data_IF_481634809210
#
_entry.id   IF_481634809210
#
_cell.length_a   1.000
_cell.length_b   1.000
_cell.length_c   1.000
_cell.angle_alpha   90.00
_cell.angle_beta   90.00
_cell.angle_gamma   90.00
#
_symmetry.space_group_name_H-M   'P 1'
#
loop_
_entity.id
_entity.type
_entity.pdbx_description
1 polymer ?
#
# COMPACT_ATOMS: atom_id res chain seq x y z
N UNK A 1 15.70 -10.98 22.20
CA UNK A 1 15.25 -12.55 21.51
C UNK A 1 14.63 -13.40 22.12
N UNK A 2 14.55 -13.41 23.81
CA UNK A 2 13.66 -14.25 24.76
C UNK A 2 12.26 -13.97 24.64
N UNK A 3 11.99 -12.79 24.24
CA UNK A 3 10.06 -12.12 24.70
C UNK A 3 9.47 -13.04 23.48
N UNK A 4 10.18 -13.44 21.77
CA UNK A 4 8.66 -13.97 21.16
C UNK A 4 8.98 -15.53 21.15
N UNK A 5 9.42 -15.92 22.08
CA UNK A 5 8.85 -17.21 22.43
C UNK A 5 7.55 -17.62 23.72
N UNK A 6 7.54 -16.66 24.24
CA UNK A 6 6.22 -16.65 25.43
C UNK A 6 5.26 -16.47 24.58
N UNK A 7 4.98 -15.18 23.75
CA UNK A 7 4.31 -15.09 23.19
C UNK A 7 3.68 -16.04 22.01
N UNK A 8 4.12 -17.16 21.60
CA UNK A 8 3.68 -17.89 20.58
C UNK A 8 2.92 -19.41 21.21
N UNK A 9 3.87 -19.87 22.82
CA UNK A 9 2.98 -20.37 23.76
C UNK A 9 1.96 -19.92 24.35
N UNK A 10 1.93 -18.64 24.25
CA UNK A 10 0.10 -17.91 24.54
C UNK A 10 -0.56 -18.11 23.50
N UNK A 11 -0.54 -18.75 22.42
CA UNK A 11 -1.30 -18.70 21.48
C UNK A 11 -1.85 -20.26 21.21
N UNK A 12 -1.36 -20.97 22.07
CA UNK A 12 -1.69 -22.55 22.11
C UNK A 12 -3.18 -23.01 23.41
N UNK A 13 -2.66 -21.78 24.29
CA UNK A 13 -3.27 -21.89 25.26
C UNK A 13 -5.61 -21.21 24.78
N UNK A 14 -5.18 -20.50 24.32
CA UNK A 14 -6.19 -19.72 23.60
C UNK A 14 -7.58 -20.48 23.12
N UNK A 15 -6.41 -21.58 22.07
CA UNK A 15 -7.54 -22.84 21.74
C UNK A 15 -8.28 -23.53 22.32
N UNK A 16 -8.02 -23.72 23.61
CA UNK A 16 -8.35 -24.74 24.54
C UNK A 16 -9.39 -24.04 25.68
N UNK A 17 -9.41 -22.70 25.57
CA UNK A 17 -10.79 -22.17 26.26
C UNK A 17 -12.01 -21.67 25.51
N UNK A 18 -11.98 -22.04 23.94
CA UNK A 18 -13.28 -21.75 23.43
C UNK A 18 -14.51 -23.47 23.78
N UNK A 19 -14.45 -23.25 25.09
CA UNK A 19 -15.52 -24.33 25.23
C UNK A 19 -16.94 -23.82 24.57
N UNK A 20 -18.02 -24.98 24.26
CA UNK A 20 -18.92 -25.41 23.77
C UNK A 20 -19.53 -23.96 24.40
N UNK A 21 -19.82 -22.34 24.23
CA UNK A 21 -20.73 -21.85 25.06
C UNK A 21 -22.45 -22.58 24.32
N UNK A 22 -22.72 -22.36 25.61
CA UNK A 22 -24.27 -22.41 25.37
C UNK A 22 -25.00 -21.36 25.60
N UNK A 23 -26.25 -21.65 24.67
CA UNK A 23 -26.49 -20.16 24.02
C UNK A 23 -27.37 -19.56 25.11
N UNK A 24 -26.88 -18.60 25.93
CA UNK A 24 -27.60 -17.61 26.90
C UNK A 24 -27.25 -16.54 26.31
N UNK A 25 -28.20 -15.62 26.36
CA UNK A 25 -28.50 -14.34 25.83
C UNK A 25 -27.26 -13.40 25.68
N UNK A 26 -27.11 -13.40 24.53
CA UNK A 26 -25.52 -12.66 23.86
C UNK A 26 -25.21 -10.74 24.07
N UNK A 27 -26.32 -10.51 24.91
CA UNK A 27 -26.17 -9.23 25.24
C UNK A 27 -25.16 -8.39 26.29
N UNK A 28 -24.93 -9.44 26.80
CA UNK A 28 -23.03 -9.21 27.50
C UNK A 28 -21.72 -9.09 26.40
N UNK A 29 -22.02 -9.37 25.18
CA UNK A 29 -21.17 -9.14 24.07
C UNK A 29 -21.18 -7.47 23.06
N UNK A 30 -19.84 -6.95 23.38
CA UNK A 30 -19.61 -5.82 22.84
C UNK A 30 -18.40 -6.11 21.71
N UNK A 31 -19.28 -6.18 20.30
CA UNK A 31 -18.34 -6.05 19.12
C UNK A 31 -18.32 -4.59 18.59
N UNK A 32 -16.99 -4.64 18.14
CA UNK A 32 -16.30 -3.20 17.59
C UNK A 32 -15.38 -3.28 16.17
N UNK A 33 -15.68 -1.98 15.03
CA UNK A 33 -14.46 -2.07 14.77
C UNK A 33 -13.83 -1.20 15.63
N UNK A 34 -12.73 -1.60 15.47
CA UNK A 34 -11.57 -0.47 15.68
C UNK A 34 -10.83 -0.10 14.34
N UNK A 35 -10.46 1.74 14.36
CA UNK A 35 -9.67 2.44 13.41
C UNK A 35 -8.43 2.98 13.98
N UNK A 36 -7.39 2.69 13.77
CA UNK A 36 -6.49 3.48 14.17
C UNK A 36 -5.46 4.58 13.31
N UNK A 37 -5.54 5.50 13.66
CA UNK A 37 -4.88 6.81 12.83
C UNK A 37 -3.37 6.34 12.50
N UNK A 38 -2.98 6.35 11.33
CA UNK A 38 -2.05 6.65 10.95
C UNK A 38 -0.34 7.02 12.10
N UNK A 39 0.91 6.43 11.75
CA UNK A 39 1.93 6.81 12.27
C UNK A 39 3.12 6.36 11.29
N UNK A 40 4.04 7.44 11.98
CA UNK A 40 5.77 7.48 11.03
C UNK A 40 6.20 5.98 10.41
N UNK A 41 5.89 4.95 10.57
CA UNK A 41 5.98 3.67 9.68
C UNK A 41 5.63 3.50 8.47
N UNK A 42 6.48 3.83 7.50
CA UNK A 42 6.10 3.79 5.97
C UNK A 42 4.59 2.31 5.71
N UNK A 43 4.97 1.28 6.45
CA UNK A 43 3.54 0.30 6.20
C UNK A 43 2.07 1.19 7.08
N UNK A 44 2.50 1.86 8.39
CA UNK A 44 1.45 2.38 9.05
C UNK A 44 0.66 4.04 8.53
N UNK A 45 1.17 4.49 7.55
CA UNK A 45 0.85 5.50 6.93
C UNK A 45 -0.66 5.58 6.74
N UNK A 46 -0.96 4.42 6.64
CA UNK A 46 -2.55 4.15 6.28
C UNK A 46 -3.43 4.15 7.08
N UNK A 47 -3.20 4.05 8.07
CA UNK A 47 -4.46 3.81 9.19
C UNK A 47 -3.99 1.99 9.22
N UNK A 48 -4.72 1.64 10.49
CA UNK A 48 -5.22 0.34 10.36
C UNK A 48 -6.42 -0.09 10.71
N UNK A 49 -7.23 -1.04 10.47
CA UNK A 49 -8.55 -1.53 11.23
C UNK A 49 -8.48 -2.68 11.83
N UNK A 50 -8.95 -3.42 13.32
CA UNK A 50 -9.32 -4.39 13.80
C UNK A 50 -10.83 -4.73 14.23
N UNK A 51 -11.06 -5.80 14.76
CA UNK A 51 -12.31 -5.80 15.04
C UNK A 51 -12.05 -6.48 17.05
N UNK A 52 -12.67 -5.93 17.52
CA UNK A 52 -12.82 -6.12 19.78
C UNK A 52 -14.14 -7.29 19.42
N UNK A 53 -13.73 -7.84 20.39
CA UNK A 53 -15.02 -8.97 20.52
C UNK A 53 -14.83 -8.35 22.50
N UNK A 54 -15.62 -8.11 22.96
CA UNK A 54 -15.66 -8.07 24.87
C UNK A 54 -17.05 -8.69 25.01
N UNK A 55 -16.75 -9.74 26.45
CA UNK A 55 -17.87 -10.02 27.17
C UNK A 55 -17.73 -9.43 28.23
N UNK A 56 -18.83 -8.24 28.76
CA UNK A 56 -19.15 -7.96 29.75
C UNK A 56 -19.10 -8.57 30.74
N UNK A 57 -19.53 -9.59 30.88
CA UNK A 57 -20.10 -10.47 32.07
C UNK A 57 -18.09 -11.72 32.42
N UNK A 58 -17.66 -11.76 31.64
CA UNK A 58 -16.28 -12.34 31.60
C UNK A 58 -15.01 -11.84 32.01
N UNK A 59 -14.95 -10.40 31.43
CA UNK A 59 -14.34 -9.55 31.01
C UNK A 59 -13.39 -9.91 29.82
N UNK A 60 -13.32 -11.44 29.56
CA UNK A 60 -12.61 -11.64 28.06
C UNK A 60 -12.75 -10.54 27.43
N UNK A 61 -11.63 -9.94 26.79
CA UNK A 61 -11.66 -8.51 25.86
C UNK A 61 -10.33 -8.66 24.55
N UNK A 62 -10.59 -9.10 23.64
CA UNK A 62 -9.89 -9.79 22.27
C UNK A 62 -9.85 -8.98 21.10
N UNK A 63 -8.66 -8.65 20.49
CA UNK A 63 -8.43 -8.13 19.41
C UNK A 63 -8.41 -8.66 18.33
N UNK A 64 -8.83 -8.97 17.13
CA UNK A 64 -9.02 -9.31 15.94
C UNK A 64 -8.06 -8.83 14.78
N UNK A 65 -6.70 -9.02 14.48
CA UNK A 65 -6.01 -8.04 13.90
C UNK A 65 -5.63 -8.85 12.60
N UNK A 66 -6.27 -8.57 11.22
CA UNK A 66 -6.08 -8.91 9.84
C UNK A 66 -4.16 -7.82 9.49
N UNK A 67 -3.65 -8.94 8.88
CA UNK A 67 -2.52 -8.39 8.74
C UNK A 67 -1.02 -8.27 9.40
N UNK A 68 -1.13 -9.42 10.45
CA UNK A 68 -0.12 -9.69 11.17
C UNK A 68 0.92 -10.71 9.98
N UNK A 69 2.34 -10.28 9.88
CA UNK A 69 3.67 -10.58 9.04
C UNK A 69 4.48 -10.90 9.70
N UNK A 70 5.34 -11.46 9.10
CA UNK A 70 6.71 -11.80 9.45
C UNK A 70 7.77 -11.43 8.52
N UNK A 71 8.51 -10.39 8.97
CA UNK A 71 9.79 -10.13 8.19
C UNK A 71 10.74 -10.91 8.11
N UNK A 72 10.99 -11.84 9.17
CA UNK A 72 11.95 -12.92 8.41
C UNK A 72 11.76 -14.21 8.09
N UNK A 73 10.77 -13.87 7.30
CA UNK A 73 10.44 -15.31 6.44
C UNK A 73 11.48 -14.90 5.43
N UNK A 74 11.58 -16.53 4.93
CA UNK A 74 12.87 -16.62 3.90
C UNK A 74 12.28 -15.85 2.78
N UNK A 75 13.16 -14.78 2.14
CA UNK A 75 12.87 -14.45 0.96
C UNK A 75 11.35 -12.93 0.74
N UNK A 76 11.38 -12.37 1.83
CA UNK A 76 9.84 -11.95 1.73
C UNK A 76 9.96 -10.29 1.40
N UNK A 77 11.35 -9.94 0.74
CA UNK A 77 11.38 -9.04 -0.18
C UNK A 77 10.78 -9.21 -1.01
N UNK A 78 11.43 -10.46 -1.98
CA UNK A 78 11.26 -10.86 -2.85
C UNK A 78 9.56 -11.81 -3.07
N UNK A 79 9.22 -12.28 -2.49
CA UNK A 79 7.85 -12.25 -1.89
C UNK A 79 7.10 -11.26 -2.49
N UNK A 80 7.28 -10.43 -1.52
CA UNK A 80 6.40 -8.80 -1.56
C UNK A 80 6.46 -8.73 -2.79
N UNK A 81 7.54 -8.15 -3.78
CA UNK A 81 7.60 -7.11 -4.80
C UNK A 81 6.66 -8.46 -5.98
N UNK A 82 7.03 -9.33 -5.44
CA UNK A 82 5.70 -10.77 -6.74
C UNK A 82 4.36 -10.90 -6.14
N UNK A 83 4.11 -10.47 -5.47
CA UNK A 83 2.59 -10.37 -4.48
C UNK A 83 2.18 -11.80 -4.13
N UNK A 84 3.23 -12.18 -3.32
CA UNK A 84 3.36 -13.72 -2.52
C UNK A 84 3.59 -13.71 -1.48
N UNK A 85 3.10 -12.36 -0.56
CA UNK A 85 3.42 -12.55 0.64
C UNK A 85 1.93 -12.73 1.42
N UNK A 86 2.33 -13.80 2.40
CA UNK A 86 0.98 -14.34 3.06
C UNK A 86 1.28 -14.03 4.50
N UNK A 87 -0.20 -13.12 4.69
CA UNK A 87 -0.40 -12.09 6.29
C UNK A 87 -1.55 -13.39 7.03
N UNK A 88 -1.45 -13.13 8.44
CA UNK A 88 -2.57 -13.93 8.74
C UNK A 88 -2.65 -12.92 9.85
N UNK A 89 -4.37 -13.71 10.25
CA UNK A 89 -5.69 -13.14 11.43
C UNK A 89 -3.94 -13.05 13.01
N UNK A 90 -4.01 -12.28 13.63
CA UNK A 90 -3.74 -12.50 14.86
C UNK A 90 -4.80 -11.99 15.78
N UNK A 91 -4.67 -12.57 17.33
CA UNK A 91 -5.58 -12.44 17.98
C UNK A 91 -4.63 -12.02 19.25
N UNK A 92 -5.25 -11.17 20.24
CA UNK A 92 -4.38 -10.37 21.06
C UNK A 92 -5.26 -9.85 22.37
N UNK A 93 -5.06 -9.84 22.94
CA UNK A 93 -5.58 -9.27 24.77
C UNK A 93 -5.73 -7.82 24.20
N UNK A 94 -7.12 -6.93 24.37
CA UNK A 94 -7.07 -5.55 23.66
C UNK A 94 -6.33 -4.79 24.52
N UNK A 95 -6.47 -4.77 25.87
CA UNK A 95 -5.22 -4.14 26.64
C UNK A 95 -3.89 -4.01 26.24
N UNK A 96 -3.31 -4.95 25.08
CA UNK A 96 -1.92 -5.00 24.45
C UNK A 96 -2.28 -4.50 22.97
N UNK A 97 -3.19 -4.73 22.48
CA UNK A 97 -3.84 -3.67 21.23
C UNK A 97 -3.17 -2.53 21.00
N UNK A 98 -4.01 -1.90 22.29
CA UNK A 98 -4.26 -0.38 22.64
C UNK A 98 -2.64 0.07 23.02
N UNK A 99 -2.13 -1.11 23.56
CA UNK A 99 -0.41 -0.36 24.11
C UNK A 99 0.25 0.04 23.30
N UNK A 100 0.41 -0.65 21.78
CA UNK A 100 0.95 -0.85 21.04
C UNK A 100 0.82 0.46 19.67
N UNK A 101 -0.45 1.14 20.05
CA UNK A 101 -1.02 2.43 19.49
C UNK A 101 -0.55 3.55 20.57
N UNK A 102 -0.54 3.30 21.82
CA UNK A 102 -0.28 4.20 22.76
C UNK A 102 1.54 4.78 22.82
N UNK A 103 2.21 3.55 22.14
CA UNK A 103 3.78 3.84 22.29
C UNK A 103 4.07 4.47 21.15
N UNK A 104 3.30 4.45 19.71
CA UNK A 104 3.25 5.37 18.88
C UNK A 104 2.49 7.09 18.70
N UNK A 105 1.68 6.74 19.75
CA UNK A 105 0.60 8.16 19.86
C UNK A 105 0.10 7.84 18.96
N UNK A 106 -0.48 7.02 18.36
CA UNK A 106 -1.78 7.06 17.07
C UNK A 106 -2.89 6.61 17.77
N UNK A 107 -4.02 7.35 17.34
CA UNK A 107 -5.15 7.70 18.22
C UNK A 107 -6.09 6.19 17.86
N UNK A 108 -7.11 5.80 18.74
CA UNK A 108 -7.91 4.76 18.22
C UNK A 108 -9.08 5.06 18.16
N UNK A 109 -10.00 5.41 17.51
CA UNK A 109 -11.56 5.14 17.01
C UNK A 109 -12.22 3.69 17.29
N UNK A 110 -13.70 3.88 18.24
CA UNK A 110 -13.60 2.86 18.70
C UNK A 110 -15.78 2.67 18.06
N UNK A 111 -16.01 1.99 17.36
CA UNK A 111 -17.46 1.72 16.79
C UNK A 111 -17.95 0.66 16.90
N UNK A 112 -19.01 0.51 18.10
CA UNK A 112 -19.82 -0.60 18.55
C UNK A 112 -20.62 -0.79 17.19
N UNK A 113 -20.68 -2.00 17.09
CA UNK A 113 -21.54 -2.49 16.35
C UNK A 113 -23.13 -2.80 16.55
N UNK A 114 -24.08 -2.69 15.87
CA UNK A 114 -25.63 -2.33 16.65
C UNK A 114 -26.14 -4.23 15.67
N UNK A 115 -25.37 -5.26 16.38
CA UNK A 115 -25.37 -6.28 15.97
C UNK A 115 -26.67 -7.20 16.97
N UNK A 116 -27.49 -7.67 16.52
CA UNK A 116 -28.38 -8.80 16.99
C UNK A 116 -27.61 -9.65 17.89
N UNK A 117 -28.36 -11.01 18.69
CA UNK A 117 -27.32 -11.68 19.23
C UNK A 117 -27.29 -13.05 18.70
N UNK A 118 -28.45 -13.12 17.31
CA UNK A 118 -27.78 -14.37 15.85
C UNK A 118 -26.78 -13.81 15.37
N UNK A 119 -26.61 -12.56 14.85
CA UNK A 119 -25.44 -11.73 14.46
C UNK A 119 -24.11 -12.11 15.25
N UNK A 120 -24.14 -12.18 16.38
CA UNK A 120 -22.61 -11.89 16.93
C UNK A 120 -22.72 -13.10 16.94
N UNK A 121 -23.70 -14.50 17.19
CA UNK A 121 -23.06 -15.92 17.24
C UNK A 121 -22.58 -16.24 15.97
N UNK A 122 -23.03 -15.92 15.01
CA UNK A 122 -22.72 -16.33 13.77
C UNK A 122 -21.36 -15.67 13.17
N UNK A 123 -21.30 -14.60 13.93
CA UNK A 123 -20.02 -14.01 14.03
C UNK A 123 -18.70 -14.56 14.53
N UNK A 124 -19.35 -14.76 15.89
CA UNK A 124 -18.46 -15.65 16.71
C UNK A 124 -17.62 -16.98 16.38
N UNK A 125 -18.92 -17.21 15.47
CA UNK A 125 -18.38 -19.02 14.53
C UNK A 125 -17.34 -18.68 13.27
N UNK A 126 -17.81 -17.46 12.73
CA UNK A 126 -17.06 -16.94 11.81
C UNK A 126 -15.71 -16.71 11.67
N UNK A 127 -15.53 -15.94 12.99
CA UNK A 127 -14.36 -15.47 13.47
C UNK A 127 -13.32 -16.90 14.22
N UNK A 128 -14.15 -17.83 14.60
CA UNK A 128 -13.50 -19.42 15.13
C UNK A 128 -12.88 -20.02 13.91
N UNK A 129 -13.96 -20.02 12.92
CA UNK A 129 -13.41 -20.75 11.57
C UNK A 129 -12.27 -19.90 10.68
N UNK A 130 -12.15 -18.84 10.72
CA UNK A 130 -11.08 -17.83 10.29
C UNK A 130 -9.77 -17.88 11.68
N UNK A 131 -10.08 -18.36 12.59
CA UNK A 131 -8.59 -18.88 13.10
C UNK A 131 -8.23 -20.34 13.25
N UNK A 132 -8.55 -21.38 12.33
CA UNK A 132 -8.36 -22.30 11.95
C UNK A 132 -6.71 -22.13 11.34
N UNK A 133 -5.75 -23.06 11.82
CA UNK A 133 -4.71 -23.21 10.95
C UNK A 133 -4.64 -23.33 9.23
N UNK A 134 -5.64 -23.68 8.80
CA UNK A 134 -5.69 -23.74 7.04
C UNK A 134 -6.78 -22.55 6.72
N UNK A 135 -7.24 -21.83 7.61
CA UNK A 135 -8.18 -20.40 7.48
C UNK A 135 -7.40 -19.39 7.78
N UNK A 136 -6.69 -19.46 8.47
CA UNK A 136 -5.80 -18.52 9.21
C UNK A 136 -4.92 -17.41 8.52
N UNK A 137 -4.43 -18.22 7.48
CA UNK A 137 -3.04 -17.57 6.52
C UNK A 137 -3.73 -17.17 5.26
N UNK A 138 -3.65 -15.83 4.87
CA UNK A 138 -3.76 -15.66 3.79
C UNK A 138 -2.99 -14.44 2.54
N UNK A 139 -3.19 -14.64 1.03
CA UNK A 139 -2.67 -13.89 0.18
C UNK A 139 -3.23 -12.68 0.50
N UNK A 140 -1.78 -11.51 1.50
CA UNK A 140 -2.51 -10.25 1.00
C UNK A 140 -2.63 -9.37 -0.23
N UNK A 141 -3.59 -8.26 -0.10
CA UNK A 141 -3.29 -7.49 -1.01
C UNK A 141 -3.80 -6.13 -0.64
N UNK A 142 -3.16 -5.20 -1.24
CA UNK A 142 -3.16 -3.67 -0.27
C UNK A 142 -4.50 -2.83 -0.67
N UNK A 143 -4.99 -3.38 -1.75
CA UNK A 143 -6.14 -2.61 -2.32
C UNK A 143 -7.56 -3.63 -2.04
N UNK A 144 -7.26 -4.87 -2.07
CA UNK A 144 -8.49 -5.07 -2.58
C UNK A 144 -8.37 -6.80 -1.38
N UNK A 145 -8.10 -7.09 -0.53
CA UNK A 145 -7.53 -7.96 0.53
C UNK A 145 -6.74 -7.46 1.62
N UNK A 146 -7.59 -6.43 2.86
CA UNK A 146 -6.86 -5.82 3.43
C UNK A 146 -7.09 -6.11 5.04
N UNK A 147 -6.79 -5.48 5.61
CA UNK A 147 -7.29 -5.22 7.82
C UNK A 147 -8.27 -4.52 7.56
N UNK A 148 -9.03 -3.41 6.49
CA UNK A 148 -9.87 -2.84 6.33
C UNK A 148 -11.03 -4.08 5.55
N UNK A 149 -10.77 -4.47 4.27
CA UNK A 149 -11.78 -5.31 3.80
C UNK A 149 -12.25 -6.41 4.17
N UNK A 150 -11.35 -7.25 4.83
CA UNK A 150 -11.37 -8.05 5.94
C UNK A 150 -12.60 -8.24 6.81
N UNK A 151 -12.54 -7.48 8.19
CA UNK A 151 -13.53 -6.98 8.86
C UNK A 151 -14.64 -6.49 8.60
N UNK A 152 -14.66 -5.88 7.58
CA UNK A 152 -15.82 -5.40 6.69
C UNK A 152 -16.64 -6.57 6.29
N UNK A 153 -16.02 -7.13 5.02
CA UNK A 153 -16.27 -8.59 4.44
C UNK A 153 -17.20 -9.50 5.63
N UNK A 154 -16.61 -9.79 6.73
CA UNK A 154 -16.73 -10.50 7.84
C UNK A 154 -17.99 -10.25 8.57
N UNK A 155 -18.21 -8.82 9.14
CA UNK A 155 -19.53 -8.32 9.55
C UNK A 155 -20.52 -8.12 8.37
N UNK A 156 -20.55 -7.91 7.16
CA UNK A 156 -21.58 -8.02 6.09
C UNK A 156 -22.10 -9.29 5.94
N UNK A 157 -21.36 -10.51 5.97
CA UNK A 157 -21.89 -11.87 5.92
C UNK A 157 -22.51 -12.34 6.91
N UNK A 158 -22.29 -11.88 8.00
CA UNK A 158 -22.78 -11.88 9.21
C UNK A 158 -24.10 -11.65 10.25
N UNK A 159 -24.62 -10.06 8.71
CA UNK A 159 -25.46 -9.16 9.30
C UNK A 159 -27.12 -10.02 8.26
N UNK A 160 -28.34 -9.73 9.29
CA UNK A 160 -29.61 -10.35 8.97
C UNK A 160 -29.96 -9.04 7.47
N UNK A 161 -30.37 -9.67 6.68
CA UNK A 161 -30.77 -8.47 5.59
C UNK A 161 -29.50 -7.37 5.27
N UNK A 162 -29.67 -6.30 4.85
CA UNK A 162 -28.74 -5.85 3.92
C UNK A 162 -28.31 -4.69 4.53
N UNK A 163 -26.73 -4.27 4.74
CA UNK A 163 -26.11 -3.04 4.97
C UNK A 163 -26.24 -2.03 3.43
N UNK A 164 -27.07 -1.21 3.70
CA UNK A 164 -27.01 0.02 2.78
C UNK A 164 -26.08 1.44 3.55
N UNK A 165 -25.04 1.35 2.56
CA UNK A 165 -24.11 2.50 2.85
C UNK A 165 -24.89 3.86 2.42
N UNK A 166 -24.74 4.82 2.97
CA UNK A 166 -25.20 6.74 2.51
C UNK A 166 -24.05 6.62 1.38
N UNK A 167 -24.35 7.11 0.45
CA UNK A 167 -23.56 7.52 -0.79
C UNK A 167 -22.33 8.89 -0.82
N UNK A 168 -21.38 8.82 -1.05
CA UNK A 168 -20.26 9.66 -0.96
C UNK A 168 -20.46 10.64 -2.23
N UNK A 169 -21.87 11.66 -2.56
CA UNK A 169 -21.19 12.66 -3.27
C UNK A 169 -20.14 13.64 -4.00
N UNK A 170 -19.74 13.78 -4.61
CA UNK A 170 -19.07 14.20 -5.36
C UNK A 170 -16.92 13.52 -4.95
N UNK A 171 -17.35 12.23 -4.49
CA UNK A 171 -15.94 11.93 -3.92
C UNK A 171 -16.04 10.59 -4.64
N UNK A 172 -15.06 10.72 -5.97
CA UNK A 172 -14.55 9.63 -7.18
C UNK A 172 -13.20 9.77 -7.37
N UNK A 173 -11.93 9.90 -5.99
CA UNK A 173 -10.72 9.67 -6.33
C UNK A 173 -10.17 7.98 -6.85
N UNK A 174 -9.15 8.28 -7.45
CA UNK A 174 -8.49 6.82 -7.85
C UNK A 174 -8.04 6.16 -6.93
N UNK A 175 -7.15 5.20 -6.99
CA UNK A 175 -6.64 4.37 -5.90
C UNK A 175 -5.41 5.17 -5.49
N UNK A 176 -4.24 5.68 -6.67
CA UNK A 176 -3.31 6.85 -6.25
C UNK A 176 -3.89 8.34 -5.47
N UNK A 177 -4.71 8.93 -5.77
CA UNK A 177 -5.35 9.94 -5.47
C UNK A 177 -5.37 9.47 -3.41
N UNK A 178 -5.82 8.64 -3.35
CA UNK A 178 -5.93 8.06 -1.80
C UNK A 178 -4.48 7.93 -1.15
N UNK A 179 -3.82 6.96 -2.09
CA UNK A 179 -2.71 7.09 -1.30
C UNK A 179 -1.88 8.04 -1.14
N UNK A 180 -1.88 9.05 -1.90
CA UNK A 180 -0.92 10.23 -2.28
C UNK A 180 -1.83 11.08 -0.73
N UNK A 181 -2.90 11.19 -0.51
CA UNK A 181 -3.16 11.79 1.18
C UNK A 181 -2.77 11.22 2.07
N UNK A 182 -2.23 9.76 2.21
CA UNK A 182 -1.81 9.19 2.89
C UNK A 182 -0.62 9.49 3.33
N UNK A 183 0.59 9.56 1.87
CA UNK A 183 1.95 10.03 2.32
C UNK A 183 2.42 11.35 1.78
N UNK A 184 1.19 12.11 1.52
CA UNK A 184 1.39 13.79 1.68
C UNK A 184 2.73 13.86 2.03
N UNK A 185 3.17 13.85 3.24
CA UNK A 185 4.34 14.41 4.52
C UNK A 185 5.74 13.49 4.24
N UNK A 186 5.36 12.42 3.08
CA UNK A 186 6.77 11.37 2.73
C UNK A 186 6.77 11.60 1.28
N UNK A 187 7.17 12.17 1.12
CA UNK A 187 7.90 12.69 -0.78
C UNK A 187 8.26 11.26 -1.25
N UNK A 188 9.28 10.68 -0.50
CA UNK A 188 10.25 9.57 -1.19
C UNK A 188 9.25 8.09 -1.19
N UNK A 189 8.53 8.19 -0.13
CA UNK A 189 7.40 7.24 0.03
C UNK A 189 6.62 7.62 -1.13
N UNK A 190 5.61 8.50 -1.36
CA UNK A 190 5.25 8.88 -2.65
C UNK A 190 5.59 8.27 -3.88
N UNK A 191 6.92 9.03 -4.22
CA UNK A 191 7.78 8.55 -4.75
C UNK A 191 8.00 6.85 -5.20
N UNK A 192 8.23 6.11 -4.35
CA UNK A 192 8.21 4.55 -4.33
C UNK A 192 6.88 4.01 -4.87
N UNK A 193 6.03 4.56 -4.31
CA UNK A 193 4.13 3.75 -4.11
C UNK A 193 4.12 4.11 -5.74
N UNK A 194 4.15 5.91 -6.52
CA UNK A 194 4.10 6.15 -7.88
C UNK A 194 5.01 5.34 -8.89
N UNK A 195 6.13 4.74 -8.41
CA UNK A 195 6.74 4.04 -9.10
C UNK A 195 6.52 2.42 -9.56
N UNK A 196 6.08 2.14 -8.67
CA UNK A 196 5.29 0.66 -8.62
C UNK A 196 3.79 0.73 -9.07
N UNK A 197 2.69 1.54 -8.85
CA UNK A 197 1.54 1.54 -9.52
C UNK A 197 1.82 1.95 -10.44
N UNK A 198 1.31 1.01 -11.64
CA UNK A 198 0.66 1.01 -12.95
C UNK A 198 -1.08 2.11 -13.52
N UNK A 199 -0.89 2.02 -14.70
CA UNK A 199 -2.39 2.68 -14.89
C UNK A 199 -3.63 2.35 -13.86
N UNK A 200 -3.87 0.87 -13.81
CA UNK A 200 -5.10 0.80 -12.98
C UNK A 200 -5.72 1.43 -11.45
N UNK A 201 -4.61 2.41 -10.75
CA UNK A 201 -4.24 2.88 -10.01
C UNK A 201 -4.75 4.57 -10.14
N UNK A 202 -4.73 4.70 -11.22
CA UNK A 202 -5.33 5.91 -11.86
C UNK A 202 -6.82 5.99 -12.15
N UNK A 203 -7.61 5.14 -12.34
CA UNK A 203 -8.87 4.45 -12.44
C UNK A 203 -9.55 5.18 -11.81
N UNK A 204 -10.87 5.83 -11.85
CA UNK A 204 -11.84 6.16 -10.67
C UNK A 204 -12.29 4.88 -9.58
N UNK A 205 -12.56 4.74 -8.48
CA UNK A 205 -13.19 3.79 -7.77
C UNK A 205 -14.25 3.98 -7.11
N UNK A 206 -15.16 2.98 -6.66
CA UNK A 206 -16.10 2.97 -6.50
C UNK A 206 -16.19 2.92 -4.89
N UNK A 207 -17.06 3.36 -4.01
CA UNK A 207 -17.36 3.46 -2.45
C UNK A 207 -16.61 2.26 -2.00
N UNK A 208 -17.15 0.95 -2.39
CA UNK A 208 -16.73 -0.25 -1.53
C UNK A 208 -14.86 -0.41 -1.65
N UNK A 209 -14.68 0.27 -3.34
CA UNK A 209 -13.07 -0.10 -3.07
C UNK A 209 -12.23 1.18 -2.73
N UNK A 210 -13.03 2.12 -2.19
CA UNK A 210 -12.58 3.56 -1.46
C UNK A 210 -12.33 2.32 0.13
N UNK A 211 -13.14 1.33 0.71
CA UNK A 211 -12.77 1.32 2.03
C UNK A 211 -11.66 -0.02 2.31
N UNK A 212 -10.92 0.61 0.91
CA UNK A 212 -9.49 -0.47 1.62
C UNK A 212 -8.66 0.46 2.57
N UNK A 213 -9.03 1.67 2.90
CA UNK A 213 -8.68 2.98 4.07
C UNK A 213 -9.36 2.94 4.90
N UNK A 214 -8.52 2.64 6.06
CA UNK A 214 -9.16 2.71 7.46
C UNK A 214 -10.20 3.82 7.84
N UNK A 215 -10.18 4.96 7.44
CA UNK A 215 -10.68 6.02 7.75
C UNK A 215 -11.89 5.92 6.57
N UNK A 216 -11.96 5.52 5.27
CA UNK A 216 -13.01 5.03 4.79
C UNK A 216 -14.06 4.40 4.99
N UNK A 217 -13.51 3.48 5.46
CA UNK A 217 -14.23 1.89 6.36
C UNK A 217 -15.35 2.74 7.22
N UNK A 218 -14.09 3.50 8.66
CA UNK A 218 -15.06 4.12 9.53
C UNK A 218 -16.02 5.30 9.12
N UNK A 219 -15.69 6.32 8.40
CA UNK A 219 -16.58 7.11 7.62
C UNK A 219 -18.32 6.78 7.14
N UNK A 220 -17.97 5.35 6.66
CA UNK A 220 -18.98 4.63 5.92
C UNK A 220 -19.97 4.18 6.73
N UNK A 221 -19.42 3.10 7.85
CA UNK A 221 -19.70 2.57 9.13
C UNK A 221 -20.60 3.26 9.69
N UNK A 222 -19.94 4.49 10.13
CA UNK A 222 -20.46 5.47 10.93
C UNK A 222 -21.78 6.23 10.17
N UNK A 223 -22.45 5.64 8.87
CA UNK A 223 -23.36 6.13 8.25
C UNK A 223 -23.98 5.18 7.78
N UNK A 224 -23.65 4.03 7.51
CA UNK A 224 -24.76 2.61 6.83
C UNK A 224 -25.72 2.31 8.04
N UNK A 225 -26.70 1.62 7.61
CA UNK A 225 -27.98 1.27 8.34
C UNK A 225 -28.04 -0.18 8.01
N UNK A 226 -28.54 -0.84 8.28
CA UNK A 226 -29.05 -1.67 8.24
C UNK A 226 -30.52 -1.96 7.57
N UNK A 227 -31.06 -2.56 6.69
CA UNK A 227 -32.35 -2.92 6.54
C UNK A 227 -32.73 -4.39 6.48
N UNK A 228 -34.04 -4.64 7.21
CA UNK A 228 -34.01 -6.19 7.35
C UNK A 228 -35.75 -5.84 7.55
N UNK A 229 -36.47 -6.59 7.08
CA UNK A 229 -37.98 -6.40 7.38
C UNK A 229 -39.31 -5.51 7.29
N UNK A 230 -38.16 -4.75 6.61
CA UNK A 230 -38.96 -3.18 6.25
C UNK A 230 -38.77 -2.46 6.94
N UNK A 231 -37.91 -2.50 7.65
CA UNK A 231 -36.92 -1.52 9.23
C UNK A 231 -35.67 -1.26 8.85
N UNK A 232 -35.18 -0.06 9.44
CA UNK A 232 -33.89 0.13 9.27
C UNK A 232 -33.15 0.25 11.16
N UNK A 233 -32.42 -0.19 10.83
CA UNK A 233 -31.42 0.19 12.31
C UNK A 233 -29.71 0.41 12.16
N UNK A 234 -29.36 1.83 12.75
CA UNK A 234 -27.79 2.55 12.32
C UNK A 234 -26.85 1.14 12.50
N UNK A 235 -26.04 0.56 11.49
CA UNK A 235 -24.91 -0.03 11.67
C UNK A 235 -24.22 0.17 13.06
N UNK A 236 -23.52 1.39 13.31
CA UNK A 236 -23.26 1.94 14.41
C UNK A 236 -23.73 2.15 15.82
N UNK A 237 -23.43 1.57 16.54
CA UNK A 237 -24.56 1.96 18.18
C UNK A 237 -23.81 3.27 18.45
N UNK A 238 -22.67 3.06 18.39
CA UNK A 238 -21.77 4.23 19.42
C UNK A 238 -20.48 4.42 18.70
N UNK A 239 -20.19 5.58 18.49
CA UNK A 239 -18.80 6.01 18.31
C UNK A 239 -18.06 6.42 19.33
N UNK A 240 -16.75 5.59 19.68
CA UNK A 240 -16.10 6.46 21.16
C UNK A 240 -14.28 6.39 20.66
N UNK A 241 -13.47 7.36 21.36
CA UNK A 241 -12.36 7.63 21.08
C UNK A 241 -11.73 6.14 21.91
N UNK A 242 -11.29 5.48 21.91
CA UNK A 242 -10.56 4.29 22.74
C UNK A 242 -9.35 4.60 23.48
N UNK A 243 -8.66 5.32 22.50
CA UNK A 243 -6.91 5.54 23.08
C UNK A 243 -7.14 7.16 22.31
N UNK A 244 -6.75 7.69 23.16
CA UNK A 244 -6.36 9.66 22.32
C UNK A 244 -5.19 9.60 21.71
N UNK A 245 -5.46 10.60 20.74
CA UNK A 245 -4.11 10.58 19.98
C UNK A 245 -3.08 11.08 20.20
N UNK A 246 -1.56 10.72 20.82
CA UNK A 246 -0.93 11.15 21.65
C UNK A 246 0.34 11.95 20.79
N UNK A 247 1.73 12.22 21.22
CA UNK A 247 2.51 12.50 20.50
C UNK A 247 3.49 11.97 19.44
N UNK A 248 3.38 12.20 18.55
CA UNK A 248 4.00 10.88 17.25
C UNK A 248 5.78 11.85 17.24
N UNK A 249 6.61 10.55 16.95
CA UNK A 249 7.91 11.21 16.51
C UNK A 249 7.85 10.65 15.20
N UNK A 250 8.07 12.49 14.66
CA UNK A 250 8.16 12.50 12.91
C UNK A 250 9.50 11.88 12.31
N UNK A 251 9.78 10.89 12.07
CA UNK A 251 10.76 10.58 11.07
C UNK A 251 11.25 11.72 10.50
N UNK A 252 12.38 12.40 9.93
CA UNK A 252 12.80 13.33 8.94
C UNK A 252 13.12 12.57 7.94
N UNK A 253 12.34 12.63 6.64
CA UNK A 253 12.75 12.11 5.56
C UNK A 253 13.89 12.59 4.91
N UNK A 254 14.76 12.01 3.18
CA UNK A 254 15.85 12.82 2.77
C UNK A 254 15.53 13.97 2.35
N UNK A 255 16.64 14.99 2.87
CA UNK A 255 16.11 16.10 2.76
C UNK A 255 15.76 16.82 1.52
N UNK A 256 16.49 16.16 0.18
CA UNK A 256 16.02 16.78 -1.01
C UNK A 256 14.84 16.21 -1.37
N UNK A 257 13.52 16.45 -2.08
CA UNK A 257 13.14 15.90 -2.50
C UNK A 257 13.24 15.26 -4.19
N UNK A 258 12.68 14.21 -4.35
CA UNK A 258 12.57 13.25 -5.92
C UNK A 258 12.88 14.23 -6.85
N UNK A 259 12.02 15.85 -6.74
CA UNK A 259 11.72 16.69 -8.02
C UNK A 259 13.01 16.81 -8.07
N UNK A 260 13.71 17.60 -6.54
CA UNK A 260 15.09 18.40 -6.53
C UNK A 260 15.78 17.48 -7.18
N UNK A 261 15.90 16.33 -6.62
CA UNK A 261 17.43 15.10 -7.08
C UNK A 261 17.09 15.17 -8.77
N UNK A 262 15.96 14.90 -9.25
CA UNK A 262 15.90 15.03 -10.78
C UNK A 262 16.53 16.33 -11.60
N UNK A 263 15.87 17.56 -11.15
CA UNK A 263 16.37 18.49 -11.21
C UNK A 263 17.79 18.90 -11.03
N UNK A 264 18.25 18.43 -10.43
CA UNK A 264 19.98 18.22 -10.03
C UNK A 264 20.81 17.47 -11.31
N UNK A 265 20.46 16.35 -11.58
CA UNK A 265 20.96 15.44 -12.67
C UNK A 265 20.53 16.14 -13.88
N UNK A 266 19.67 16.76 -14.27
CA UNK A 266 19.00 17.42 -15.23
C UNK A 266 20.39 18.12 -15.52
N UNK A 267 20.58 19.16 -14.30
CA UNK A 267 21.60 20.62 -14.53
C UNK A 267 22.93 20.34 -14.65
N UNK A 268 23.39 18.76 -13.83
CA UNK A 268 24.54 18.25 -14.41
C UNK A 268 24.85 17.69 -15.32
N UNK A 269 23.99 17.25 -16.19
CA UNK A 269 23.61 16.67 -17.18
C UNK A 269 24.00 18.22 -18.33
N UNK A 270 23.31 19.15 -18.13
CA UNK A 270 23.31 20.08 -18.57
C UNK A 270 25.14 20.65 -19.30
N UNK A 271 25.33 21.19 -17.91
CA UNK A 271 26.91 20.97 -17.82
C UNK A 271 27.59 20.29 -18.34
N UNK A 272 27.70 19.25 -17.97
CA UNK A 272 28.55 17.95 -18.99
C UNK A 272 28.45 18.23 -20.39
N UNK A 273 27.23 18.45 -21.02
CA UNK A 273 26.88 18.54 -22.52
C UNK A 273 27.70 20.04 -22.83
N UNK A 274 27.75 21.01 -21.99
CA UNK A 274 28.50 22.01 -22.33
C UNK A 274 30.19 22.36 -22.40
N UNK A 275 30.29 21.29 -21.26
CA UNK A 275 31.83 20.94 -21.57
C UNK A 275 32.19 20.02 -22.72
N UNK A 276 30.88 19.12 -23.10
CA UNK A 276 31.73 18.22 -23.95
C UNK A 276 31.49 18.76 -25.37
N UNK A 277 30.41 20.22 -25.77
CA UNK A 277 30.29 21.02 -26.85
C UNK A 277 31.37 21.34 -27.35
N UNK A 278 32.00 22.18 -26.31
CA UNK A 278 33.68 23.07 -25.90
C UNK A 278 34.36 22.24 -26.53
N UNK A 279 34.27 20.97 -25.83
CA UNK A 279 35.69 19.92 -26.22
C UNK A 279 35.36 18.71 -27.27
N UNK A 280 34.26 18.87 -28.07
CA UNK A 280 34.06 18.16 -29.25
C UNK A 280 34.11 17.12 -28.78
N UNK A 281 33.96 16.55 -27.47
CA UNK A 281 34.74 14.93 -26.94
C UNK A 281 33.16 14.33 -25.73
N UNK A 282 32.80 13.41 -26.28
CA UNK A 282 31.68 12.80 -25.09
C UNK A 282 32.17 12.31 -24.13
N UNK A 283 31.38 12.81 -22.78
CA UNK A 283 31.81 12.22 -21.32
C UNK A 283 30.83 10.73 -21.42
N UNK A 284 31.14 9.49 -21.71
CA UNK A 284 30.87 8.43 -22.11
C UNK A 284 30.51 8.08 -20.26
N UNK A 285 31.13 8.53 -19.83
CA UNK A 285 31.45 7.98 -18.53
C UNK A 285 29.45 8.29 -17.90
N UNK A 286 29.29 9.09 -17.81
CA UNK A 286 28.23 10.05 -17.33
C UNK A 286 26.96 8.94 -18.10
N UNK A 287 27.08 9.36 -19.52
CA UNK A 287 25.78 8.00 -20.46
C UNK A 287 25.61 6.68 -19.58
N UNK A 288 26.98 5.98 -19.62
CA UNK A 288 27.19 4.74 -18.73
C UNK A 288 26.44 4.55 -17.78
N UNK A 289 26.31 5.72 -16.38
CA UNK A 289 26.04 5.71 -14.99
C UNK A 289 24.52 5.95 -15.46
N UNK A 290 23.94 7.01 -16.22
CA UNK A 290 22.52 7.42 -16.21
C UNK A 290 21.69 5.86 -17.43
N UNK A 291 22.29 5.13 -18.33
CA UNK A 291 21.71 3.92 -18.41
C UNK A 291 21.94 2.79 -17.10
N UNK A 292 22.76 2.62 -16.82
CA UNK A 292 23.31 1.52 -15.78
C UNK A 292 21.84 2.13 -14.51
N UNK A 293 21.71 3.28 -14.10
CA UNK A 293 20.72 3.52 -13.18
C UNK A 293 19.37 3.36 -13.77
N UNK A 294 18.61 3.52 -15.18
CA UNK A 294 17.91 3.65 -15.83
C UNK A 294 17.51 2.41 -16.29
N UNK A 295 18.13 1.36 -16.39
CA UNK A 295 18.15 0.01 -16.81
C UNK A 295 18.20 -1.19 -14.83
N UNK A 296 18.60 -0.47 -13.99
CA UNK A 296 18.40 -1.17 -12.78
C UNK A 296 16.89 -0.78 -12.41
N UNK A 297 16.17 0.36 -12.38
CA UNK A 297 15.37 0.94 -12.26
C UNK A 297 14.23 0.35 -13.06
N UNK A 298 14.33 -0.07 -14.47
CA UNK A 298 14.26 -0.91 -15.59
C UNK A 298 13.39 -1.88 -15.27
N UNK A 299 14.83 -2.73 -14.51
CA UNK A 299 14.40 -4.10 -14.20
C UNK A 299 13.57 -4.30 -12.75
N UNK A 300 13.64 -3.50 -12.00
CA UNK A 300 12.65 -3.96 -11.07
C UNK A 300 11.03 -3.64 -11.89
N UNK A 301 10.83 -2.36 -12.34
CA UNK A 301 9.75 -2.32 -12.91
C UNK A 301 8.91 -3.69 -13.85
N UNK A 302 10.43 -4.18 -14.54
CA UNK A 302 9.89 -5.41 -15.41
C UNK A 302 9.51 -6.13 -14.89
N UNK A 303 10.34 -6.36 -13.42
CA UNK A 303 10.35 -7.96 -12.77
C UNK A 303 8.38 -7.43 -12.14
N UNK A 304 8.12 -6.50 -11.70
CA UNK A 304 6.67 -5.92 -11.27
C UNK A 304 5.74 -6.07 -12.07
N UNK A 305 5.75 -6.43 -13.67
CA UNK A 305 4.89 -6.92 -14.72
C UNK A 305 3.90 -8.20 -14.58
N UNK A 306 5.18 -9.50 -13.46
CA UNK A 306 4.78 -10.73 -13.49
C UNK A 306 4.11 -10.52 -11.87
N UNK A 307 4.14 -9.31 -11.16
CA UNK A 307 3.47 -9.39 -9.81
C UNK A 307 1.92 -10.37 -9.74
N UNK A 308 1.49 -10.91 -8.47
CA UNK A 308 0.39 -10.77 -8.02
C UNK A 308 -0.44 -9.68 -7.95
N UNK A 309 0.03 -7.85 -7.73
CA UNK A 309 -0.85 -7.16 -7.39
C UNK A 309 -1.26 -6.37 -8.48
N UNK A 310 -2.93 -6.65 -8.38
CA UNK A 310 -3.32 -5.82 -9.70
C UNK A 310 -2.95 -4.67 -10.59
N UNK A 311 -2.69 -3.95 -9.29
CA UNK A 311 -2.52 -2.41 -9.86
C UNK A 311 -1.30 -1.82 -9.83
N UNK A 312 -0.44 -3.19 -10.25
CA UNK A 312 1.02 -3.08 -10.66
C UNK A 312 1.46 -3.28 -12.06
N UNK A 313 0.41 -3.87 -12.82
CA UNK A 313 0.00 -4.14 -14.31
C UNK A 313 0.07 -3.23 -14.98
N UNK A 314 0.23 -3.16 -16.77
CA UNK A 314 0.23 -2.18 -17.01
C UNK A 314 1.01 -0.82 -16.86
N UNK A 315 2.18 -0.57 -16.34
CA UNK A 315 2.94 0.28 -15.80
C UNK A 315 3.40 1.08 -17.09
N UNK A 316 3.15 2.31 -17.10
CA UNK A 316 3.50 2.82 -18.66
C UNK A 316 5.00 3.82 -18.76
N UNK A 317 5.38 3.60 -17.23
CA UNK A 317 6.82 4.31 -16.69
C UNK A 317 7.97 3.27 -16.94
N UNK A 318 7.52 1.91 -17.84
CA UNK A 318 8.25 1.15 -18.72
C UNK A 318 9.19 1.96 -19.53
N UNK A 319 8.02 2.81 -20.42
CA UNK A 319 8.71 3.49 -21.64
C UNK A 319 9.90 4.17 -21.13
N UNK A 320 10.26 4.95 -20.39
CA UNK A 320 11.08 5.27 -19.73
C UNK A 320 11.91 4.61 -19.01
N UNK A 321 11.64 3.54 -17.72
CA UNK A 321 12.59 3.18 -16.93
C UNK A 321 12.22 1.44 -17.77
N UNK A 322 13.39 1.22 -18.47
CA UNK A 322 13.26 -0.26 -18.85
C UNK A 322 14.74 -0.98 -19.28
N UNK A 323 14.89 -2.91 -18.59
CA UNK A 323 16.27 -2.77 -18.92
C UNK A 323 17.06 -2.84 -20.30
N UNK A 324 16.39 -2.19 -21.32
CA UNK A 324 17.32 -2.83 -22.58
C UNK A 324 18.61 -2.03 -22.87
N UNK A 325 18.48 -0.76 -22.01
CA UNK A 325 19.83 -0.40 -21.96
C UNK A 325 21.41 -1.41 -21.97
N UNK A 326 20.79 -1.89 -20.69
CA UNK A 326 21.61 -3.50 -20.53
C UNK A 326 22.12 -3.53 -21.82
N UNK A 327 21.25 -3.81 -22.78
CA UNK A 327 22.13 -5.06 -24.19
C UNK A 327 23.30 -3.76 -25.15
N UNK A 328 22.50 -2.72 -24.79
CA UNK A 328 23.54 -1.37 -25.56
C UNK A 328 24.88 -1.05 -24.67
N UNK A 329 24.78 -0.95 -23.63
CA UNK A 329 25.89 -0.62 -22.69
C UNK A 329 27.06 -0.84 -22.89
N UNK A 330 27.52 -2.21 -23.73
CA UNK A 330 28.71 -2.32 -24.33
C UNK A 330 29.22 -1.68 -25.07
N UNK A 331 27.97 -1.48 -26.04
CA UNK A 331 29.08 -0.56 -27.55
C UNK A 331 28.85 0.96 -26.43
N UNK A 332 28.30 1.40 -25.78
CA UNK A 332 28.27 2.65 -25.27
C UNK A 332 29.79 2.81 -24.76
N UNK A 333 29.98 1.81 -23.65
CA UNK A 333 31.49 1.83 -23.07
C UNK A 333 32.69 1.77 -24.27
N UNK A 334 32.68 0.86 -25.25
CA UNK A 334 33.76 1.11 -26.62
C UNK A 334 33.52 2.03 -27.01
N UNK A 335 32.57 2.68 -26.73
CA UNK A 335 32.43 3.85 -27.65
C UNK A 335 32.11 3.52 -29.29
N UNK A 336 31.27 2.66 -29.67
CA UNK A 336 30.70 2.70 -30.84
C UNK A 336 29.75 3.08 -31.20
N UNK A 337 28.89 3.41 -32.69
CA UNK A 337 27.89 3.84 -32.50
C UNK A 337 26.73 2.74 -32.06
N UNK A 338 25.87 3.25 -31.07
CA UNK A 338 24.72 2.18 -30.50
C UNK A 338 23.31 2.86 -31.45
N UNK A 339 22.58 2.10 -31.77
CA UNK A 339 20.99 2.34 -31.85
C UNK A 339 20.20 2.71 -30.73
N UNK A 340 20.91 2.31 -29.75
CA UNK A 340 20.14 2.76 -28.14
C UNK A 340 19.64 4.29 -28.56
N UNK A 341 20.21 5.15 -28.91
CA UNK A 341 19.88 6.55 -28.72
C UNK A 341 18.55 6.96 -29.87
N UNK A 342 18.48 5.74 -30.77
CA UNK A 342 17.27 6.53 -31.51
C UNK A 342 15.94 5.77 -30.97
N UNK A 343 15.92 4.68 -29.99
CA UNK A 343 15.26 3.71 -29.37
C UNK A 343 15.08 4.22 -28.19
N UNK A 344 15.39 5.00 -27.55
CA UNK A 344 15.19 5.94 -26.20
C UNK A 344 14.29 6.89 -26.59
N UNK A 345 14.88 7.73 -28.01
CA UNK A 345 13.86 9.02 -28.15
C UNK A 345 12.55 8.46 -28.62
N UNK A 346 12.35 7.49 -29.26
CA UNK A 346 10.91 6.47 -29.73
C UNK A 346 10.37 6.18 -27.91
N UNK A 347 10.86 5.36 -27.40
CA UNK A 347 10.19 5.05 -25.84
C UNK A 347 10.26 6.33 -25.05
N UNK A 348 11.05 7.50 -25.21
CA UNK A 348 10.32 9.02 -24.56
C UNK A 348 9.17 9.56 -25.23
N UNK A 349 9.12 9.41 -26.62
CA UNK A 349 7.77 9.86 -27.07
C UNK A 349 6.77 9.23 -26.73
N UNK A 350 6.77 7.74 -26.84
CA UNK A 350 5.79 6.62 -26.02
C UNK A 350 5.91 7.27 -24.56
N UNK A 351 6.40 7.19 -24.12
CA UNK A 351 6.41 8.03 -22.18
C UNK A 351 5.96 9.34 -22.09
N UNK A 352 5.73 10.33 -22.79
CA UNK A 352 5.04 11.64 -22.99
C UNK A 352 3.47 11.70 -23.29
N UNK A 353 3.14 10.80 -24.30
CA UNK A 353 2.05 9.67 -25.06
C UNK A 353 1.25 9.16 -23.80
N UNK A 354 2.05 8.31 -22.90
CA UNK A 354 1.22 7.66 -21.68
C UNK A 354 0.62 8.55 -20.78
N UNK A 355 1.90 9.68 -20.56
CA UNK A 355 1.34 10.74 -19.08
C UNK A 355 -0.04 11.23 -19.55
N UNK A 356 -0.32 11.40 -20.31
CA UNK A 356 -2.00 11.37 -20.77
C UNK A 356 -2.92 10.55 -20.23
N UNK A 357 -2.73 9.03 -19.59
CA UNK A 357 -3.48 8.27 -19.21
C UNK A 357 -2.82 7.52 -17.82
N UNK A 358 -1.58 7.90 -17.50
CA UNK A 358 -1.29 7.86 -16.11
C UNK A 358 -0.38 8.91 -15.57
N UNK A 359 -0.47 9.00 -14.31
CA UNK A 359 0.42 9.68 -13.53
C UNK A 359 1.77 8.86 -13.09
N UNK A 360 2.35 9.88 -13.08
CA UNK A 360 4.20 9.44 -13.34
C UNK A 360 5.04 9.68 -11.89
N UNK A 361 5.43 9.09 -11.51
CA UNK A 361 6.32 9.51 -9.97
C UNK A 361 7.12 10.74 -9.95
N UNK A 362 7.10 11.25 -9.22
CA UNK A 362 7.39 12.92 -9.54
C UNK A 362 9.55 12.34 -9.77
N UNK A 363 8.95 13.75 -11.00
CA UNK A 363 10.03 13.80 -11.19
C UNK A 363 11.07 13.04 -12.42
N UNK A 364 9.92 12.09 -12.92
CA UNK A 364 10.35 11.24 -14.01
C UNK A 364 9.97 12.40 -15.18
N UNK A 365 9.10 12.93 -15.51
CA UNK A 365 9.19 13.90 -16.92
C UNK A 365 10.72 14.66 -16.69
N UNK A 366 11.27 14.92 -16.09
CA UNK A 366 12.67 16.26 -15.26
C UNK A 366 13.94 14.67 -16.28
N UNK A 367 13.71 13.59 -15.47
CA UNK A 367 14.70 12.97 -16.38
C UNK A 367 13.95 11.96 -17.78
N UNK A 368 13.15 12.38 -17.87
CA UNK A 368 13.07 12.45 -19.40
C UNK A 368 13.66 13.28 -20.27
N UNK A 369 12.81 14.24 -20.05
CA UNK A 369 13.91 15.53 -20.31
C UNK A 369 15.30 15.37 -20.70
N UNK A 370 16.02 14.94 -19.98
CA UNK A 370 17.03 14.47 -19.61
C UNK A 370 17.87 13.11 -20.37
N UNK A 371 17.35 12.89 -20.33
CA UNK A 371 17.41 11.12 -21.14
C UNK A 371 17.42 11.92 -22.74
N UNK A 372 16.34 12.41 -23.32
CA UNK A 372 15.93 13.15 -24.21
C UNK A 372 16.90 13.78 -24.70
N UNK A 373 17.51 14.72 -24.16
CA UNK A 373 18.63 15.72 -24.69
C UNK A 373 19.72 14.87 -24.28
N UNK A 374 20.51 14.17 -23.74
CA UNK A 374 21.31 12.86 -23.52
C UNK A 374 21.66 11.94 -24.75
N UNK A 375 20.39 11.91 -25.13
CA UNK A 375 20.23 10.77 -26.74
C UNK A 375 20.34 11.92 -28.08
N UNK A 376 19.95 12.83 -28.09
CA UNK A 376 20.12 14.06 -28.94
C UNK A 376 21.86 14.24 -29.51
N UNK A 377 22.27 14.70 -28.19
CA UNK A 377 23.62 14.73 -28.30
C UNK A 377 24.98 13.82 -28.67
N UNK A 378 24.17 12.49 -28.14
CA UNK A 378 24.83 11.46 -28.74
C UNK A 378 24.68 11.42 -30.44
N UNK A 379 23.54 11.62 -30.76
CA UNK A 379 23.12 11.08 -32.12
C UNK A 379 23.94 12.33 -33.15
N UNK A 380 24.23 13.58 -32.77
CA UNK A 380 24.61 14.12 -33.16
C UNK A 380 26.32 14.46 -33.15
N UNK A 381 27.01 14.17 -31.58
CA UNK A 381 28.42 14.11 -31.84
C UNK A 381 28.86 12.69 -32.56
N UNK A 382 28.07 11.61 -32.71
CA UNK A 382 28.77 10.46 -33.17
C UNK A 382 27.70 9.95 -34.68
N UNK A 383 27.76 11.23 -35.18
CA UNK A 383 26.85 10.78 -36.89
C UNK A 383 27.38 9.38 -37.60
N UNK A 384 28.26 8.63 -37.51
CA UNK A 384 28.54 7.64 -38.11
C UNK A 384 28.01 6.02 -37.99
N UNK A 385 26.58 6.14 -38.43
CA UNK A 385 26.06 4.94 -38.21
C UNK A 385 24.91 4.59 -37.49
N UNK A 386 24.07 6.14 -37.32
CA UNK A 386 22.49 5.32 -36.27
C UNK A 386 22.03 4.69 -37.95
#
# INVERSE_FOLDING_TARGET
MKQNKDIFRSLIGVILLLAPMKAIANDSIEVSLMTCAPHEEIYSLYGHSALRWHDLRTGEDWAFNWGVFDFHKPYFVARFVFGLTDYELGVYPYALFLDEYKRVGSQVVEQVLNLTSAEKERLSQALKENLKPENRVYRYNYFYDNCSSRPRDMIERCIDGKIEYAPREDYSPSYRDMVHLCVRNHPWAAFGNDMLLGLKADLKTDQRQQEFLPDNLLYDFDRAKIYVNGEYRPLVKESRIALPGGVQVIEQDFPLSPMACFLIVLAVSALLALVEWKRKKLLVWWDVLLMTLQGLAGLVLFVMLFSQHPTTTLNLQLLLLNPLPFFFLPAVIRKRPSRWWIIQLVLIAGFFLGGLFQQYAEGLMILALCLLYRSIINIKMNPKKA
#
